data_IF_577561111839
#
_entry.id   IF_577561111839
#
_cell.length_a   1.000
_cell.length_b   1.000
_cell.length_c   1.000
_cell.angle_alpha   90.00
_cell.angle_beta   90.00
_cell.angle_gamma   90.00
#
_symmetry.space_group_name_H-M   'P 1'
#
loop_
_entity.id
_entity.type
_entity.pdbx_description
1 polymer ?
#
# COMPACT_ATOMS: atom_id res chain seq x y z
N UNK A 1 24.68 41.20 -11.93
CA UNK A 1 24.65 41.69 -10.59
C UNK A 1 24.61 40.42 -9.55
N UNK A 2 25.69 39.91 -8.64
CA UNK A 2 26.52 39.23 -8.33
C UNK A 2 25.28 38.79 -6.90
N UNK A 3 24.07 37.80 -7.32
CA UNK A 3 23.36 37.70 -5.83
C UNK A 3 23.92 36.66 -4.57
N UNK A 4 24.99 37.59 -3.97
CA UNK A 4 25.28 36.88 -2.92
C UNK A 4 24.70 36.58 -2.04
N UNK A 5 24.59 35.38 -2.13
CA UNK A 5 23.30 34.34 -1.04
C UNK A 5 23.25 34.54 0.33
N UNK A 6 24.61 35.12 1.13
CA UNK A 6 24.83 35.62 2.28
C UNK A 6 25.70 36.85 2.48
N UNK A 7 24.56 37.66 2.71
CA UNK A 7 25.62 38.87 3.08
C UNK A 7 26.30 39.29 4.24
N UNK A 8 27.16 39.42 3.80
CA UNK A 8 28.40 39.13 4.54
C UNK A 8 28.50 40.49 5.56
N UNK A 9 27.92 42.08 5.06
CA UNK A 9 27.90 42.72 6.07
C UNK A 9 26.49 42.69 7.29
N UNK A 10 26.30 41.33 7.51
CA UNK A 10 25.25 41.39 8.65
C UNK A 10 26.41 40.19 9.68
N UNK A 11 26.43 41.33 10.62
CA UNK A 11 27.85 40.59 11.86
C UNK A 11 26.72 39.59 12.86
N UNK A 12 25.88 39.07 11.85
CA UNK A 12 24.66 38.49 13.76
C UNK A 12 25.48 37.17 13.92
N UNK A 13 27.26 36.66 14.24
CA UNK A 13 27.99 35.82 14.70
C UNK A 13 27.94 36.23 16.42
N UNK A 14 27.66 37.65 16.34
CA UNK A 14 28.19 38.20 17.39
C UNK A 14 26.69 38.38 18.59
N UNK A 15 25.59 38.61 17.91
CA UNK A 15 24.25 38.07 18.97
C UNK A 15 24.13 37.11 19.49
N UNK A 16 23.68 37.03 20.69
CA UNK A 16 23.46 35.79 21.85
C UNK A 16 22.23 35.07 21.20
N UNK A 17 20.89 35.44 21.16
CA UNK A 17 20.00 35.09 20.32
C UNK A 17 19.98 34.58 19.45
N UNK A 18 20.75 34.64 18.36
CA UNK A 18 20.46 33.81 16.88
C UNK A 18 21.72 33.04 17.40
N UNK A 19 22.76 32.88 18.23
CA UNK A 19 23.09 31.59 18.34
C UNK A 19 22.06 30.69 19.29
N UNK A 20 21.07 31.37 20.31
CA UNK A 20 20.50 30.77 20.35
C UNK A 20 19.40 29.72 19.82
N UNK A 21 18.72 30.42 18.97
CA UNK A 21 17.96 30.21 17.27
C UNK A 21 18.65 29.11 16.33
N UNK A 22 20.05 29.15 16.16
CA UNK A 22 20.49 28.31 15.51
C UNK A 22 20.71 26.96 15.86
N UNK A 23 21.00 26.75 17.77
CA UNK A 23 21.00 25.62 18.64
C UNK A 23 19.71 25.08 18.59
N UNK A 24 18.96 25.89 18.50
CA UNK A 24 17.31 25.47 19.13
C UNK A 24 17.01 24.54 17.87
N UNK A 25 17.66 24.93 16.31
CA UNK A 25 17.13 24.84 15.36
C UNK A 25 17.63 23.39 14.81
N UNK A 26 18.95 23.50 15.19
CA UNK A 26 19.75 22.41 15.07
C UNK A 26 19.30 20.80 16.29
N UNK A 27 19.03 21.28 17.26
CA UNK A 27 18.30 20.45 18.35
C UNK A 27 17.02 20.08 17.78
N UNK A 28 16.01 20.67 16.87
CA UNK A 28 15.09 20.18 16.56
C UNK A 28 15.03 19.53 15.02
N UNK A 29 16.13 19.95 14.64
CA UNK A 29 16.71 18.82 13.41
C UNK A 29 16.87 17.54 13.54
N UNK A 30 18.25 17.13 14.42
CA UNK A 30 18.06 16.17 15.23
C UNK A 30 17.19 15.64 16.00
N UNK A 31 16.25 15.95 16.61
CA UNK A 31 15.16 15.53 16.91
C UNK A 31 14.24 14.93 15.81
N UNK A 32 14.09 15.91 14.94
CA UNK A 32 13.07 15.08 13.43
C UNK A 32 13.81 14.08 12.94
N UNK A 33 15.05 13.91 12.77
CA UNK A 33 15.54 12.80 12.16
C UNK A 33 15.72 12.05 12.87
N UNK A 34 15.83 11.73 14.18
CA UNK A 34 15.46 10.52 15.40
C UNK A 34 14.43 9.99 15.55
N UNK A 35 13.22 10.56 15.37
CA UNK A 35 12.07 10.59 15.45
C UNK A 35 11.37 10.10 13.93
N UNK A 36 12.45 10.02 12.75
CA UNK A 36 12.10 9.40 11.83
C UNK A 36 12.76 8.36 11.89
N UNK A 37 14.36 7.82 12.31
CA UNK A 37 15.03 6.50 12.74
C UNK A 37 13.80 5.87 13.78
N UNK A 38 13.09 6.23 14.76
CA UNK A 38 12.18 5.20 15.14
C UNK A 38 10.62 4.83 14.27
N UNK A 39 10.52 6.33 13.59
CA UNK A 39 9.50 5.75 12.69
C UNK A 39 9.71 4.52 12.11
N UNK A 40 10.94 4.59 11.42
CA UNK A 40 11.57 3.83 10.68
C UNK A 40 11.77 2.19 11.27
N UNK A 41 11.99 2.27 12.42
CA UNK A 41 12.73 1.26 12.89
C UNK A 41 11.61 0.05 14.17
N UNK A 42 10.29 1.23 14.15
CA UNK A 42 9.11 0.40 14.77
C UNK A 42 7.99 0.24 13.45
N UNK A 43 8.22 0.73 12.49
CA UNK A 43 7.48 0.72 11.11
C UNK A 43 7.94 1.03 9.87
N UNK A 44 9.21 0.38 9.95
CA UNK A 44 9.44 -0.53 8.15
C UNK A 44 7.83 -0.80 7.34
N UNK A 45 7.86 0.05 6.72
CA UNK A 45 6.38 0.12 5.42
C UNK A 45 6.99 -0.79 4.32
N UNK A 46 6.98 -2.50 4.60
CA UNK A 46 7.87 -2.80 3.59
C UNK A 46 7.11 -2.51 2.35
N UNK A 47 8.20 -1.95 0.59
CA UNK A 47 7.34 -1.93 -0.30
C UNK A 47 7.39 -3.15 -0.80
N UNK A 48 6.32 -3.70 -1.49
CA UNK A 48 6.29 -4.66 -2.40
C UNK A 48 6.85 -4.18 -3.87
N UNK A 49 7.58 -5.49 -4.33
CA UNK A 49 7.36 -5.83 -5.53
C UNK A 49 6.70 -6.77 -6.66
N UNK A 50 5.50 -6.55 -7.52
CA UNK A 50 4.96 -7.54 -8.40
C UNK A 50 5.84 -8.23 -8.95
N UNK A 51 6.04 -10.17 -8.29
CA UNK A 51 6.77 -10.90 -8.85
C UNK A 51 6.06 -11.53 -10.68
N UNK A 52 4.92 -11.77 -10.15
CA UNK A 52 4.08 -12.90 -11.34
C UNK A 52 2.89 -12.89 -11.08
N UNK A 53 2.02 -12.95 -11.83
CA UNK A 53 0.79 -13.43 -12.10
C UNK A 53 -0.06 -14.33 -11.63
N UNK A 54 -1.03 -14.66 -10.85
CA UNK A 54 -1.85 -15.96 -10.61
C UNK A 54 -1.67 -17.08 -12.13
N UNK A 55 -2.49 -16.02 -12.99
CA UNK A 55 -2.25 -16.63 -14.92
C UNK A 55 -0.94 -17.13 -14.88
N UNK A 56 -0.06 -17.08 -14.93
CA UNK A 56 1.65 -16.97 -15.28
C UNK A 56 2.38 -18.34 -14.16
N UNK A 57 1.47 -18.64 -13.35
CA UNK A 57 2.09 -20.00 -12.16
C UNK A 57 1.03 -21.28 -12.21
N UNK A 58 -0.43 -20.59 -12.96
CA UNK A 58 -1.30 -21.90 -12.88
C UNK A 58 -0.99 -22.56 -13.65
N UNK A 59 -0.98 -24.32 -13.61
CA UNK A 59 -0.97 -25.20 -14.74
C UNK A 59 -2.69 -25.80 -14.89
N UNK A 60 -2.17 -27.18 -15.70
CA UNK A 60 -3.40 -27.78 -15.89
C UNK A 60 -3.49 -28.32 -15.16
N UNK A 61 -3.15 -28.78 -13.85
CA UNK A 61 -3.50 -29.09 -12.52
C UNK A 61 -4.19 -28.57 -11.72
N UNK A 62 -4.99 -29.25 -11.01
CA UNK A 62 -6.08 -28.37 -9.58
C UNK A 62 -4.80 -27.95 -8.70
N UNK A 63 -4.21 -26.89 -8.53
CA UNK A 63 -3.48 -26.28 -7.23
C UNK A 63 -4.26 -25.58 -6.71
N UNK A 64 -4.26 -25.32 -5.26
CA UNK A 64 -4.46 -24.00 -4.17
C UNK A 64 -3.57 -23.00 -4.87
N UNK A 65 -4.20 -21.58 -4.42
CA UNK A 65 -2.97 -20.09 -4.62
C UNK A 65 -2.41 -20.39 -3.70
N UNK A 66 -2.19 -20.91 -2.38
CA UNK A 66 -0.96 -21.11 -1.52
C UNK A 66 -0.01 -22.25 -1.93
N UNK A 67 -0.14 -23.31 -2.67
CA UNK A 67 0.66 -24.07 -3.59
C UNK A 67 1.19 -23.39 -4.47
N UNK A 68 0.93 -22.48 -5.26
CA UNK A 68 1.75 -21.94 -6.11
C UNK A 68 2.69 -20.71 -5.73
N UNK A 69 2.09 -20.29 -4.53
CA UNK A 69 2.76 -19.02 -3.49
C UNK A 69 4.45 -19.98 -3.16
N UNK A 70 5.40 -19.00 -3.32
CA UNK A 70 6.57 -19.25 -3.05
C UNK A 70 7.11 -18.49 -1.53
N UNK A 71 7.79 -18.64 -0.71
CA UNK A 71 8.29 -18.22 0.49
C UNK A 71 8.36 -16.55 0.95
N UNK A 72 7.87 -16.12 1.49
CA UNK A 72 7.95 -14.68 1.47
C UNK A 72 7.37 -13.87 0.73
N UNK A 73 6.30 -14.71 -0.54
CA UNK A 73 5.48 -13.85 -0.69
C UNK A 73 4.03 -14.04 -0.24
N UNK A 74 3.09 -12.97 -0.93
CA UNK A 74 1.85 -12.59 -0.29
C UNK A 74 1.24 -12.37 -1.76
N UNK A 75 -0.13 -12.92 -1.57
CA UNK A 75 -1.19 -12.34 -2.68
C UNK A 75 -2.43 -11.77 -2.34
N UNK A 76 -2.55 -11.13 -3.41
CA UNK A 76 -3.54 -9.62 -3.60
C UNK A 76 -3.99 -9.41 -4.72
N UNK A 77 -5.14 -8.60 -4.95
CA UNK A 77 -5.47 -8.01 -6.26
C UNK A 77 -4.42 -7.01 -6.71
N UNK A 78 -4.06 -6.82 -7.73
CA UNK A 78 -3.46 -6.28 -8.56
C UNK A 78 -3.95 -4.84 -8.30
N UNK A 79 -3.47 -3.50 -8.15
CA UNK A 79 -3.75 -2.70 -7.84
C UNK A 79 -4.17 -2.21 -6.31
N UNK A 80 -4.65 -3.03 -5.58
CA UNK A 80 -4.78 -3.06 -4.08
C UNK A 80 -3.59 -2.46 -3.71
N UNK A 81 -3.75 -1.86 -2.17
CA UNK A 81 -2.27 -1.31 -1.19
C UNK A 81 -1.74 -2.87 -1.21
N UNK A 82 -0.98 -3.65 -1.22
CA UNK A 82 0.08 -4.70 -1.39
C UNK A 82 0.44 -4.81 0.62
N UNK A 83 -0.55 -6.03 1.34
CA UNK A 83 -0.62 -5.81 2.74
C UNK A 83 -1.15 -4.51 3.23
N UNK A 84 -2.49 -4.24 2.82
CA UNK A 84 -3.63 -3.57 2.91
C UNK A 84 -4.54 -4.76 3.56
N UNK A 85 -4.65 -5.48 3.08
CA UNK A 85 -5.38 -6.95 3.02
C UNK A 85 -5.21 -7.26 4.94
N UNK A 86 -6.45 -7.57 4.81
CA UNK A 86 -6.74 -8.12 6.87
C UNK A 86 -6.36 -9.43 6.64
N UNK A 87 -4.76 -9.82 6.85
CA UNK A 87 -4.23 -11.24 7.85
C UNK A 87 -5.54 -11.32 8.76
N UNK A 88 -6.43 -12.17 8.60
CA UNK A 88 -7.58 -13.05 9.19
C UNK A 88 -6.83 -13.59 10.62
N UNK A 89 -5.78 -13.22 10.46
CA UNK A 89 -4.75 -13.80 12.26
C UNK A 89 -3.51 -13.46 11.64
N UNK A 90 -2.98 -11.90 12.48
CA UNK A 90 -1.44 -11.58 12.39
C UNK A 90 -0.34 -13.00 12.62
N UNK A 91 -0.91 -13.79 13.12
CA UNK A 91 -0.41 -15.30 13.67
C UNK A 91 -0.14 -16.20 12.70
N UNK A 92 -0.93 -16.44 11.23
CA UNK A 92 -0.86 -17.11 10.51
C UNK A 92 -0.82 -16.53 9.08
N UNK A 93 0.04 -16.96 8.42
CA UNK A 93 0.24 -16.61 7.10
C UNK A 93 -0.17 -17.22 6.05
N UNK A 94 -1.73 -17.15 6.03
CA UNK A 94 -2.59 -17.63 5.39
C UNK A 94 -3.87 -16.14 5.12
N UNK A 95 -3.63 -15.91 3.70
CA UNK A 95 -4.14 -14.60 2.86
C UNK A 95 -5.48 -14.89 2.36
N UNK A 96 -6.13 -14.04 2.22
CA UNK A 96 -7.54 -14.83 1.90
C UNK A 96 -7.47 -15.82 1.25
N UNK A 97 -6.87 -15.28 -0.23
CA UNK A 97 -6.97 -16.21 -1.24
C UNK A 97 -6.36 -17.18 -1.08
N UNK A 98 -5.69 -17.97 -0.03
CA UNK A 98 -5.14 -18.78 0.09
C UNK A 98 -5.75 -20.52 -0.67
N UNK A 99 -6.95 -20.38 -0.16
CA UNK A 99 -8.21 -21.67 -0.37
C UNK A 99 -8.35 -21.94 -1.87
N UNK A 100 -8.09 -20.28 -2.59
CA UNK A 100 -8.11 -20.32 -3.92
C UNK A 100 -8.25 -21.56 -5.20
N UNK A 101 -9.06 -22.44 -5.60
CA UNK A 101 -8.27 -23.22 -6.41
C UNK A 101 -8.21 -22.89 -7.40
N UNK A 102 -6.88 -22.62 -8.28
CA UNK A 102 -6.67 -22.73 -9.81
C UNK A 102 -6.73 -23.78 -10.91
N UNK A 103 -6.78 -23.75 -12.08
CA UNK A 103 -6.19 -24.45 -13.37
C UNK A 103 -6.45 -23.78 -14.54
N UNK A 104 -5.87 -23.89 -15.44
CA UNK A 104 -5.76 -23.43 -16.97
C UNK A 104 -6.88 -24.13 -17.43
N UNK A 105 -7.36 -25.42 -17.15
CA UNK A 105 -7.96 -26.68 -17.44
C UNK A 105 -9.17 -26.65 -16.54
N UNK A 106 -9.44 -25.42 -16.22
CA UNK A 106 -10.70 -25.76 -14.63
C UNK A 106 -11.68 -26.08 -15.37
N UNK A 107 -12.25 -25.95 -16.84
CA UNK A 107 -13.90 -26.98 -16.86
C UNK A 107 -13.70 -27.93 -16.80
N UNK A 108 -12.74 -28.76 -17.31
CA UNK A 108 -12.67 -30.23 -17.53
C UNK A 108 -12.31 -30.30 -15.92
N UNK A 109 -12.43 -30.21 -15.03
CA UNK A 109 -11.63 -30.22 -13.52
C UNK A 109 -12.59 -29.55 -12.16
N UNK A 110 -13.36 -28.95 -12.62
CA UNK A 110 -14.78 -29.08 -11.73
C UNK A 110 -15.09 -29.94 -10.41
N UNK A 111 -15.16 -31.15 -10.71
CA UNK A 111 -15.22 -32.78 -10.27
C UNK A 111 -14.22 -32.64 -9.29
N UNK A 112 -12.33 -32.71 -9.53
CA UNK A 112 -11.34 -32.49 -9.39
C UNK A 112 -11.60 -31.55 -7.98
N UNK A 113 -11.81 -30.04 -8.50
CA UNK A 113 -11.76 -29.28 -7.33
C UNK A 113 -13.23 -29.11 -6.36
N UNK A 114 -14.38 -30.17 -6.44
CA UNK A 114 -15.22 -30.78 -5.64
C UNK A 114 -14.56 -31.39 -4.76
N UNK A 115 -13.78 -32.48 -5.26
CA UNK A 115 -13.19 -33.65 -4.18
C UNK A 115 -12.24 -33.04 -3.46
N UNK A 116 -11.64 -32.35 -3.96
CA UNK A 116 -10.15 -31.90 -3.12
C UNK A 116 -10.76 -30.63 -2.08
N UNK A 117 -11.78 -30.03 -1.97
CA UNK A 117 -12.46 -28.86 -1.50
C UNK A 117 -13.46 -29.51 -0.75
N UNK A 118 -14.03 -30.47 -0.81
CA UNK A 118 -15.12 -31.09 -0.30
C UNK A 118 -16.31 -30.82 -0.06
N UNK A 119 -16.41 -28.81 -1.38
CA UNK A 119 -17.55 -28.89 -1.35
C UNK A 119 -18.44 -29.05 -2.75
N UNK A 120 -19.77 -29.29 -2.71
CA UNK A 120 -20.44 -30.46 -3.49
C UNK A 120 -21.23 -29.39 -4.74
N UNK A 121 -21.78 -28.00 -3.58
CA UNK A 121 -22.43 -27.30 -4.56
C UNK A 121 -21.64 -25.89 -4.82
N UNK A 122 -22.77 -25.52 -6.29
CA UNK A 122 -21.89 -25.21 -7.71
C UNK A 122 -22.68 -23.97 -7.45
N UNK A 123 -22.51 -22.32 -7.53
CA UNK A 123 -22.98 -21.21 -7.46
C UNK A 123 -22.63 -20.51 -8.77
N UNK A 124 -23.32 -19.69 -9.67
CA UNK A 124 -23.21 -19.16 -10.63
C UNK A 124 -24.10 -17.80 -10.34
N UNK A 125 -23.18 -16.61 -9.70
CA UNK A 125 -24.09 -16.23 -8.73
C UNK A 125 -24.90 -14.71 -9.79
N UNK A 126 -24.02 -14.13 -10.64
CA UNK A 126 -24.83 -13.18 -11.83
C UNK A 126 -25.67 -13.71 -12.82
N UNK A 127 -26.00 -14.69 -12.99
CA UNK A 127 -27.14 -15.83 -13.80
C UNK A 127 -27.84 -16.04 -12.64
N UNK A 128 -28.21 -17.15 -11.71
CA UNK A 128 -28.85 -18.16 -10.93
C UNK A 128 -29.11 -17.88 -9.73
N UNK A 129 -28.02 -16.73 -9.26
CA UNK A 129 -28.28 -15.96 -8.02
C UNK A 129 -27.78 -17.08 -6.75
N UNK A 130 -28.17 -17.16 -6.08
CA UNK A 130 -27.63 -18.59 -4.81
C UNK A 130 -28.46 -19.80 -4.89
N UNK A 131 -28.64 -20.30 -6.11
CA UNK A 131 -29.06 -21.82 -6.41
C UNK A 131 -28.05 -22.63 -7.30
N UNK A 132 -28.00 -23.83 -6.32
CA UNK A 132 -27.03 -24.84 -7.25
C UNK A 132 -27.19 -24.88 -8.06
N UNK A 133 -26.22 -25.06 -9.02
CA UNK A 133 -25.92 -25.25 -10.55
C UNK A 133 -25.41 -26.97 -10.64
N UNK A 134 -25.92 -27.62 -11.82
CA UNK A 134 -25.68 -28.61 -12.23
C UNK A 134 -24.08 -28.95 -13.00
N UNK A 135 -22.98 -29.12 -12.75
CA UNK A 135 -21.66 -29.16 -13.08
C UNK A 135 -21.60 -29.21 -14.68
N UNK A 136 -22.55 -29.94 -15.06
CA UNK A 136 -21.98 -29.33 -16.88
C UNK A 136 -22.40 -28.12 -17.43
N UNK A 137 -23.44 -27.57 -16.06
CA UNK A 137 -23.82 -25.92 -16.90
C UNK A 137 -23.07 -24.95 -16.09
N UNK A 138 -21.78 -25.71 -14.87
CA UNK A 138 -21.08 -24.30 -14.37
C UNK A 138 -19.58 -24.95 -15.39
N UNK A 139 -19.39 -25.92 -15.78
CA UNK A 139 -18.48 -26.00 -16.65
C UNK A 139 -17.98 -25.75 -17.86
N UNK A 140 -19.62 -25.36 -18.74
CA UNK A 140 -19.85 -24.35 -19.91
C UNK A 140 -19.95 -23.36 -19.51
N UNK A 141 -20.42 -22.68 -18.32
CA UNK A 141 -20.24 -21.06 -18.08
C UNK A 141 -18.37 -20.85 -17.56
N UNK A 142 -17.41 -21.73 -17.18
CA UNK A 142 -16.13 -21.55 -17.01
C UNK A 142 -15.40 -21.41 -18.18
N UNK A 143 -15.72 -22.62 -19.34
CA UNK A 143 -15.29 -22.34 -20.06
C UNK A 143 -15.48 -21.48 -21.32
N UNK A 144 -16.94 -20.88 -21.62
CA UNK A 144 -17.07 -19.69 -22.26
C UNK A 144 -16.38 -18.74 -21.92
N UNK A 145 -16.18 -18.22 -20.33
CA UNK A 145 -16.10 -16.81 -19.78
C UNK A 145 -14.31 -17.06 -19.38
N UNK A 146 -13.85 -18.51 -19.69
CA UNK A 146 -12.40 -18.73 -20.21
C UNK A 146 -11.80 -18.67 -18.19
N UNK A 147 -12.64 -18.68 -16.95
CA UNK A 147 -12.18 -18.46 -15.91
C UNK A 147 -11.52 -19.97 -15.03
N UNK A 148 -10.34 -19.03 -14.19
CA UNK A 148 -9.27 -20.19 -13.94
C UNK A 148 -9.59 -20.33 -12.70
N UNK A 149 -9.89 -19.74 -12.24
CA UNK A 149 -10.21 -20.13 -10.40
C UNK A 149 -11.14 -20.18 -9.88
N UNK A 150 -11.63 -21.10 -9.24
CA UNK A 150 -12.62 -20.90 -8.32
C UNK A 150 -12.39 -20.76 -6.90
N UNK A 151 -13.44 -19.98 -6.23
CA UNK A 151 -13.35 -19.19 -5.00
C UNK A 151 -14.31 -20.52 -3.92
N UNK A 152 -13.71 -20.87 -2.67
CA UNK A 152 -14.66 -21.86 -2.05
C UNK A 152 -14.79 -20.75 -0.82
N UNK A 153 -16.61 -20.51 -0.87
CA UNK A 153 -17.03 -19.54 0.25
C UNK A 153 -18.42 -20.10 0.60
N UNK A 154 -18.90 -19.38 1.64
CA UNK A 154 -19.76 -20.03 2.77
C UNK A 154 -20.69 -18.44 3.07
N UNK A 155 -21.80 -18.55 3.58
CA UNK A 155 -22.95 -18.19 3.44
C UNK A 155 -24.17 -18.53 4.83
N UNK A 156 -24.57 -18.06 5.93
CA UNK A 156 -25.15 -18.47 7.02
C UNK A 156 -26.77 -19.03 6.27
N UNK A 157 -26.55 -20.25 6.35
CA UNK A 157 -28.69 -20.61 5.75
C UNK A 157 -29.17 -20.04 7.23
N UNK A 158 -30.70 -19.83 6.82
CA UNK A 158 -31.73 -19.60 7.20
C UNK A 158 -32.69 -20.50 7.32
N UNK A 159 -33.47 -21.43 8.21
CA UNK A 159 -34.60 -21.83 7.62
C UNK A 159 -35.76 -21.06 7.32
N UNK A 160 -37.11 -22.03 6.66
CA UNK A 160 -37.64 -20.64 6.31
C UNK A 160 -38.69 -20.08 8.02
N UNK A 161 -38.13 -20.42 8.91
CA UNK A 161 -38.54 -19.71 10.24
C UNK A 161 -37.39 -18.24 10.61
N UNK A 162 -36.73 -18.37 9.67
CA UNK A 162 -35.31 -17.26 9.93
C UNK A 162 -34.68 -17.72 11.29
N UNK A 163 -34.62 -19.16 11.68
CA UNK A 163 -33.36 -19.42 12.28
C UNK A 163 -32.19 -19.73 11.21
N UNK A 164 -30.99 -19.77 11.61
CA UNK A 164 -29.75 -20.04 11.59
C UNK A 164 -29.68 -21.64 11.43
N UNK A 165 -29.71 -22.28 10.27
CA UNK A 165 -29.61 -23.62 9.96
C UNK A 165 -28.48 -24.29 9.87
N UNK A 166 -27.25 -23.19 9.76
CA UNK A 166 -26.23 -23.55 10.03
C UNK A 166 -25.66 -22.74 8.81
N UNK A 167 -24.15 -23.22 7.75
CA UNK A 167 -23.34 -22.81 6.63
C UNK A 167 -23.46 -23.57 5.51
N UNK A 168 -23.91 -22.92 4.35
CA UNK A 168 -23.78 -23.45 3.36
C UNK A 168 -22.60 -23.26 2.76
N UNK A 169 -21.79 -24.11 2.34
CA UNK A 169 -20.54 -23.67 1.47
C UNK A 169 -20.57 -24.22 -0.37
N UNK A 170 -20.14 -24.07 -0.99
CA UNK A 170 -20.30 -23.40 -2.38
C UNK A 170 -18.78 -23.24 -3.34
N UNK A 171 -18.87 -23.02 -4.40
CA UNK A 171 -17.81 -23.18 -5.01
C UNK A 171 -18.42 -21.81 -5.81
N UNK A 172 -17.46 -20.96 -6.18
CA UNK A 172 -18.18 -19.65 -7.35
C UNK A 172 -16.81 -19.39 -8.01
N UNK A 173 -17.62 -19.10 -9.41
CA UNK A 173 -16.16 -18.61 -10.20
C UNK A 173 -15.58 -17.83 -9.87
N UNK A 174 -14.56 -17.16 -10.04
CA UNK A 174 -13.83 -16.35 -10.17
C UNK A 174 -13.74 -15.28 -11.66
N UNK A 175 -14.74 -14.47 -11.83
CA UNK A 175 -14.94 -13.86 -13.39
C UNK A 175 -15.14 -12.29 -13.21
N UNK A 176 -15.26 -11.55 -14.26
CA UNK A 176 -15.04 -10.25 -14.37
C UNK A 176 -16.13 -9.48 -13.51
N UNK A 177 -17.44 -10.04 -13.17
CA UNK A 177 -18.83 -9.29 -12.29
C UNK A 177 -19.08 -10.08 -11.24
N UNK A 178 -17.61 -10.88 -10.51
CA UNK A 178 -17.64 -11.05 -9.20
C UNK A 178 -17.28 -10.07 -8.25
N UNK A 179 -17.95 -9.88 -7.03
CA UNK A 179 -17.96 -8.18 -6.59
C UNK A 179 -15.91 -7.97 -6.13
N UNK A 180 -15.32 -9.02 -6.32
CA UNK A 180 -14.00 -9.41 -6.13
C UNK A 180 -13.33 -10.03 -6.99
N UNK A 181 -11.87 -9.62 -6.55
CA UNK A 181 -11.00 -10.53 -7.29
C UNK A 181 -10.88 -11.02 -9.22
N UNK A 182 -10.90 -9.91 -9.41
CA UNK A 182 -10.19 -9.97 -10.84
C UNK A 182 -8.96 -9.92 -11.49
N UNK A 183 -7.86 -9.42 -10.69
CA UNK A 183 -6.40 -10.28 -10.97
C UNK A 183 -5.23 -10.50 -10.05
N UNK A 184 -5.92 -11.20 -9.59
CA UNK A 184 -4.71 -11.83 -8.35
C UNK A 184 -3.19 -12.14 -8.60
N UNK A 185 -1.98 -11.47 -7.89
CA UNK A 185 -1.23 -11.50 -8.34
C UNK A 185 -0.25 -11.39 -6.98
N UNK A 186 1.05 -12.38 -7.61
CA UNK A 186 2.16 -12.44 -6.06
C UNK A 186 3.09 -11.34 -6.05
N UNK A 187 3.12 -10.86 -4.34
CA UNK A 187 3.88 -9.70 -4.01
C UNK A 187 4.73 -10.30 -3.37
N UNK A 188 6.35 -9.54 -3.48
CA UNK A 188 7.47 -10.03 -2.56
C UNK A 188 7.92 -8.22 -2.09
N UNK A 189 8.16 -8.44 -0.96
CA UNK A 189 9.26 -7.93 -0.14
C UNK A 189 10.13 -7.21 -0.88
N UNK A 190 10.46 -6.04 -1.29
CA UNK A 190 11.40 -5.54 -1.93
C UNK A 190 12.66 -4.74 -1.09
N UNK A 191 13.98 -5.20 -1.09
CA UNK A 191 14.70 -4.73 0.04
C UNK A 191 14.82 -3.28 -0.81
N UNK A 192 15.43 -3.43 -1.95
CA UNK A 192 15.76 -2.03 -2.58
C UNK A 192 14.43 -0.85 -2.82
N UNK A 193 13.36 -1.39 -3.03
CA UNK A 193 11.97 -0.30 -3.11
C UNK A 193 11.99 0.25 -1.67
N UNK A 194 12.31 -0.44 -0.56
CA UNK A 194 12.01 -0.14 0.73
C UNK A 194 13.37 0.62 1.13
N UNK A 195 14.35 0.56 0.59
CA UNK A 195 15.28 1.56 0.95
C UNK A 195 15.22 2.60 -0.13
N UNK A 196 15.10 2.68 -1.09
CA UNK A 196 14.84 3.60 -1.69
C UNK A 196 13.57 4.64 -1.19
N UNK A 197 12.15 4.02 -0.61
CA UNK A 197 11.34 4.66 -0.14
C UNK A 197 12.01 5.41 1.37
N UNK A 198 12.53 5.14 2.54
CA UNK A 198 13.41 5.31 3.56
C UNK A 198 13.92 6.58 2.68
N UNK A 199 15.11 6.42 1.71
CA UNK A 199 16.18 7.36 1.26
C UNK A 199 14.92 8.16 0.61
N UNK A 200 14.22 8.64 -0.06
CA UNK A 200 13.49 9.53 -0.36
C UNK A 200 12.38 10.25 0.69
N UNK A 201 12.16 9.58 1.77
CA UNK A 201 11.77 10.31 2.54
C UNK A 201 12.36 11.13 3.88
N UNK A 202 13.49 10.15 3.52
CA UNK A 202 15.14 11.03 4.08
C UNK A 202 15.38 12.33 3.36
N UNK A 203 15.36 12.51 1.99
CA UNK A 203 15.87 13.22 1.71
C UNK A 203 14.80 14.48 1.46
N UNK A 204 13.08 14.37 1.57
CA UNK A 204 12.01 15.11 1.73
C UNK A 204 12.52 15.96 2.90
N UNK A 205 12.74 14.98 4.03
CA UNK A 205 12.97 15.59 5.41
C UNK A 205 14.33 16.76 5.41
N UNK A 206 15.47 16.33 5.08
CA UNK A 206 16.56 17.45 4.78
C UNK A 206 15.90 18.45 3.45
N UNK A 207 15.44 18.33 2.79
CA UNK A 207 15.20 19.08 1.57
C UNK A 207 14.20 20.62 2.62
N UNK A 208 12.92 19.76 3.26
CA UNK A 208 12.27 20.95 4.13
C UNK A 208 13.03 21.49 4.98
N UNK A 209 14.34 21.08 5.77
CA UNK A 209 14.76 21.69 6.51
C UNK A 209 16.04 22.75 6.03
N UNK A 210 16.27 22.33 4.80
CA UNK A 210 16.90 23.70 4.42
C UNK A 210 16.26 24.28 3.65
N UNK A 211 15.16 24.30 3.18
CA UNK A 211 14.19 25.65 2.52
C UNK A 211 13.65 26.40 3.80
N UNK A 212 13.64 26.04 4.80
CA UNK A 212 13.13 26.34 6.24
C UNK A 212 14.67 27.40 6.93
N UNK A 213 15.52 26.82 6.19
CA UNK A 213 17.12 27.78 6.64
C UNK A 213 17.02 28.78 5.68
N UNK A 214 16.63 28.69 4.43
CA UNK A 214 16.70 29.51 3.69
C UNK A 214 15.49 30.34 3.91
N UNK A 215 14.26 30.37 4.28
CA UNK A 215 13.64 31.49 4.36
C UNK A 215 13.69 31.76 5.74
N UNK A 216 14.25 31.20 6.68
CA UNK A 216 14.60 31.91 7.95
C UNK A 216 16.10 33.42 7.60
N UNK A 217 16.76 33.16 6.63
CA UNK A 217 17.88 34.02 6.92
C UNK A 217 17.34 34.84 5.57
N UNK A 218 16.28 34.51 4.72
CA UNK A 218 15.28 35.54 3.93
C UNK A 218 14.86 36.21 4.62
N UNK A 219 13.49 36.18 5.54
CA UNK A 219 12.71 36.49 5.69
C UNK A 219 13.31 37.24 7.18
N UNK A 220 13.72 36.60 8.11
CA UNK A 220 14.04 37.06 9.34
C UNK A 220 15.08 38.03 8.99
N UNK A 221 15.70 38.04 8.16
CA UNK A 221 17.26 39.23 8.09
C UNK A 221 16.46 40.14 7.16
N UNK A 222 16.03 39.96 6.42
CA UNK A 222 14.58 41.34 5.53
C UNK A 222 14.03 41.68 6.69
N UNK A 223 13.21 41.08 7.43
CA UNK A 223 12.27 42.39 8.49
C UNK A 223 13.23 42.84 9.39
N UNK A 224 14.01 42.48 10.29
CA UNK A 224 15.42 42.66 11.05
C UNK A 224 16.04 43.78 10.71
N UNK A 225 16.66 43.92 9.10
CA UNK A 225 17.73 44.92 8.73
C UNK A 225 16.75 45.75 7.83
N UNK A 226 15.53 45.27 6.92
CA UNK A 226 15.16 46.25 5.59
C UNK A 226 14.46 47.27 6.38
N UNK A 227 14.13 47.43 7.50
CA UNK A 227 13.41 48.37 8.06
C UNK A 227 14.57 49.83 8.79
N UNK A 228 15.90 49.43 8.19
CA UNK A 228 16.51 50.92 8.41
C UNK A 228 16.75 51.31 7.00
N UNK A 229 15.84 51.81 6.36
CA UNK A 229 16.04 52.74 5.67
C UNK A 229 15.68 54.36 6.24
N UNK A 230 16.55 54.79 7.38
CA UNK A 230 15.94 55.42 7.57
C UNK A 230 16.74 56.85 6.95
N UNK A 231 15.76 57.69 6.75
CA UNK A 231 16.29 58.89 5.65
C UNK A 231 16.96 59.54 6.81
N UNK A 232 18.34 59.82 6.49
CA UNK A 232 18.96 60.82 6.96
C UNK A 232 19.43 61.95 5.74
N UNK A 233 18.72 62.36 5.40
CA UNK A 233 18.88 64.13 4.80
C UNK A 233 17.75 64.77 5.22
N UNK A 234 17.57 65.13 6.53
CA UNK A 234 16.75 66.16 6.96
C UNK A 234 17.49 67.32 8.56
N UNK A 235 18.28 67.24 8.51
CA UNK A 235 18.92 67.99 9.36
C UNK A 235 20.22 68.62 8.72
N UNK A 236 19.99 69.86 8.40
CA UNK A 236 20.96 70.13 7.39
C UNK A 236 20.66 71.60 6.32
N UNK A 237 19.66 72.70 6.90
CA UNK A 237 19.68 73.92 6.60
C UNK A 237 19.61 75.02 8.06
N UNK A 238 21.09 75.61 8.51
CA UNK A 238 21.27 76.87 9.22
C UNK A 238 20.29 77.77 8.51
N UNK A 239 19.70 78.37 9.52
CA UNK A 239 19.76 80.12 9.30
C UNK A 239 19.74 80.62 10.78
#
# INVERSE_FOLDING_TARGET
MKNNFFRKDLNLGGRWWHRLLLVIFFASFILALYTLYDYFDSLIIPQYEIVDSVNDRITTEVKQIRELKKPNEIVEELYDRPGASYHLNATTDKTLYDDIYCSNNLENKVADVQNKSGIRTLFIRDIYGKNDVPIETFANYIRINNIKCLLPDAYTHYDSNGQEDGKLRFLEPIDDNSLFYKDLVFYRKSDFLTTFYILKISLLVIAGFIAAIVLYYKVFLYIIFGSKKIDNNKDGKKL
#
